data_IF_738026334754
#
_entry.id   IF_738026334754
#
_cell.length_a   1.000
_cell.length_b   1.000
_cell.length_c   1.000
_cell.angle_alpha   90.00
_cell.angle_beta   90.00
_cell.angle_gamma   90.00
#
_symmetry.space_group_name_H-M   'P 1'
#
loop_
_entity.id
_entity.type
_entity.pdbx_description
1 polymer ?
#
# COMPACT_ATOMS: atom_id res chain seq x y z
N UNK A 1 7.26 -0.38 20.48
CA UNK A 1 7.25 -0.25 18.76
C UNK A 1 5.81 0.30 18.89
N UNK A 2 5.56 1.53 17.95
CA UNK A 2 4.80 2.18 18.04
C UNK A 2 3.48 1.29 16.68
N UNK A 3 2.18 1.63 17.41
CA UNK A 3 1.23 0.68 16.38
C UNK A 3 1.30 1.15 15.03
N UNK A 4 1.35 2.59 14.82
CA UNK A 4 1.36 3.41 13.56
C UNK A 4 2.41 2.84 12.74
N UNK A 5 3.68 2.72 12.78
CA UNK A 5 4.88 2.46 12.40
C UNK A 5 4.95 0.81 12.23
N UNK A 6 3.75 -0.04 12.53
CA UNK A 6 3.76 -1.47 11.89
C UNK A 6 3.15 -1.07 10.76
N UNK A 7 1.57 -0.50 10.50
CA UNK A 7 0.88 -0.29 9.58
C UNK A 7 1.06 0.31 8.72
N UNK A 8 2.48 1.53 8.83
CA UNK A 8 2.95 2.13 8.12
C UNK A 8 3.72 1.36 6.86
N UNK A 9 4.64 0.37 7.86
CA UNK A 9 5.25 -0.68 7.38
C UNK A 9 4.66 -1.77 6.27
N UNK A 10 3.72 -1.84 6.97
CA UNK A 10 2.36 -3.30 6.17
C UNK A 10 2.40 -2.41 4.64
N UNK A 11 1.86 -1.45 4.78
CA UNK A 11 1.48 -0.77 3.72
C UNK A 11 2.44 -0.40 2.58
N UNK A 12 3.15 0.10 3.18
CA UNK A 12 4.97 -0.15 1.91
C UNK A 12 5.18 -1.52 2.09
N UNK A 13 5.24 -2.23 2.29
CA UNK A 13 5.86 -3.69 2.08
C UNK A 13 4.98 -4.43 0.87
N UNK A 14 3.44 -4.10 1.62
CA UNK A 14 2.21 -4.75 0.17
C UNK A 14 1.93 -3.69 -1.09
N UNK A 15 2.57 -2.26 -0.84
CA UNK A 15 2.74 -1.88 -2.72
C UNK A 15 3.79 -2.29 -3.14
N UNK A 16 5.32 -2.31 -2.25
CA UNK A 16 6.25 -2.80 -3.28
C UNK A 16 5.92 -4.17 -3.50
N UNK A 17 5.48 -5.07 -2.77
CA UNK A 17 4.91 -6.76 -3.13
C UNK A 17 3.80 -6.45 -4.45
N UNK A 18 3.34 -5.70 -4.77
CA UNK A 18 2.36 -5.37 -6.01
C UNK A 18 3.55 -4.52 -7.10
N UNK A 19 3.99 -3.74 -6.85
CA UNK A 19 4.46 -3.78 -7.78
C UNK A 19 5.57 -4.70 -8.59
N UNK A 20 6.53 -5.64 -7.78
CA UNK A 20 7.38 -6.58 -8.15
C UNK A 20 6.45 -7.64 -8.68
N UNK A 21 5.38 -7.71 -8.26
CA UNK A 21 4.33 -8.89 -8.75
C UNK A 21 3.74 -8.03 -9.88
N UNK A 22 3.50 -6.89 -10.40
CA UNK A 22 3.49 -6.83 -11.55
C UNK A 22 4.64 -6.75 -12.62
N UNK A 23 5.88 -6.00 -11.99
CA UNK A 23 6.78 -5.86 -12.76
C UNK A 23 6.35 -5.01 -14.22
N UNK A 24 7.75 -5.14 -15.02
CA UNK A 24 7.73 -5.21 -16.55
C UNK A 24 6.31 -6.18 -17.36
N UNK A 25 5.43 -6.76 -16.88
CA UNK A 25 4.59 -7.73 -17.24
C UNK A 25 3.28 -6.98 -18.17
N UNK A 26 2.81 -7.13 -19.02
CA UNK A 26 1.36 -6.67 -20.11
C UNK A 26 0.52 -7.54 -18.92
N UNK A 27 -0.73 -6.69 -19.31
CA UNK A 27 -1.80 -7.10 -18.62
C UNK A 27 -2.25 -8.81 -18.82
N UNK A 28 -2.27 -8.93 -20.06
CA UNK A 28 -2.62 -10.44 -20.35
C UNK A 28 -1.77 -11.20 -19.84
N UNK A 29 -0.24 -11.19 -19.63
CA UNK A 29 0.73 -11.96 -18.93
C UNK A 29 0.50 -12.15 -17.55
N UNK A 30 -0.32 -10.95 -16.92
CA UNK A 30 -0.84 -10.73 -15.49
C UNK A 30 -2.38 -11.58 -15.15
N UNK A 31 -2.97 -11.42 -16.62
CA UNK A 31 -4.51 -12.08 -16.59
C UNK A 31 -3.90 -13.31 -16.34
N UNK A 32 -3.36 -14.19 -17.23
CA UNK A 32 -3.00 -15.87 -17.32
C UNK A 32 -2.17 -16.25 -15.99
N UNK A 33 -1.69 -15.70 -15.22
CA UNK A 33 -1.05 -16.07 -14.13
C UNK A 33 -1.82 -15.93 -12.81
N UNK A 34 -2.64 -17.10 -12.56
CA UNK A 34 -3.29 -17.38 -11.50
C UNK A 34 -3.24 -17.40 -10.30
N UNK A 35 -1.63 -17.16 -10.14
CA UNK A 35 -1.30 -17.39 -8.57
C UNK A 35 -0.52 -15.65 -8.36
N UNK A 36 -0.56 -14.95 -9.55
CA UNK A 36 0.45 -13.59 -9.63
C UNK A 36 -1.17 -12.88 -9.16
N UNK A 37 -2.34 -13.60 -10.06
CA UNK A 37 -3.01 -12.47 -9.32
C UNK A 37 -3.77 -12.59 -8.36
N UNK A 38 -3.65 -14.04 -8.04
CA UNK A 38 -3.92 -14.73 -6.00
C UNK A 38 -3.11 -13.38 -5.01
N UNK A 39 -2.15 -13.56 -5.54
CA UNK A 39 -0.73 -12.61 -4.60
C UNK A 39 -1.21 -11.15 -5.08
N UNK A 40 -1.71 -10.66 -5.94
CA UNK A 40 -2.04 -8.76 -6.00
C UNK A 40 -3.10 -9.10 -5.34
N UNK A 41 -3.81 -9.76 -5.97
CA UNK A 41 -5.50 -9.49 -4.35
C UNK A 41 -5.40 -9.49 -3.17
N UNK A 42 -4.29 -10.33 -2.84
CA UNK A 42 -3.60 -10.61 -1.50
C UNK A 42 -3.47 -9.16 -0.98
N UNK A 43 -1.94 -9.09 -1.68
CA UNK A 43 -0.99 -7.61 -1.52
C UNK A 43 -2.02 -6.20 -1.19
N UNK A 44 -2.71 -6.12 -2.25
CA UNK A 44 -4.09 -5.00 -2.07
C UNK A 44 -4.91 -5.24 -1.03
N UNK A 45 -5.64 -6.30 -0.79
CA UNK A 45 -6.01 -5.84 0.28
C UNK A 45 -5.39 -5.80 1.55
N UNK A 46 -4.66 -6.38 2.09
CA UNK A 46 -3.00 -6.01 3.21
C UNK A 46 -2.77 -4.82 2.87
N UNK A 47 -2.72 -3.98 1.37
CA UNK A 47 -2.79 -2.65 1.83
C UNK A 47 -3.87 -1.61 2.31
N UNK A 48 -4.56 -2.24 1.69
CA UNK A 48 -6.21 -1.20 2.27
C UNK A 48 -6.43 -1.52 3.54
N UNK A 49 -6.45 -2.90 4.04
CA UNK A 49 -6.34 -3.35 5.39
C UNK A 49 -5.93 -2.68 6.32
N UNK A 50 -4.45 -2.59 6.11
CA UNK A 50 -3.47 -1.72 7.34
C UNK A 50 -3.68 -0.06 7.38
N UNK A 51 -4.08 0.24 5.74
CA UNK A 51 -4.72 1.83 5.34
C UNK A 51 -5.81 1.97 6.54
N UNK A 52 -6.90 0.92 6.51
CA UNK A 52 -8.16 1.25 7.46
C UNK A 52 -7.95 1.13 8.66
N UNK A 53 -6.83 0.58 9.34
CA UNK A 53 -6.66 0.75 10.92
C UNK A 53 -5.69 2.09 11.08
N UNK A 54 -4.81 2.65 10.35
CA UNK A 54 -4.06 3.61 10.81
C UNK A 54 -5.03 4.85 11.77
N UNK A 55 -4.99 5.51 12.53
CA UNK A 55 -5.29 5.87 13.09
C UNK A 55 -5.62 8.01 12.98
N UNK A 56 -7.04 8.41 12.70
CA UNK A 56 -6.89 9.23 12.12
C UNK A 56 -6.30 10.46 12.27
N UNK A 57 -5.88 10.50 13.63
CA UNK A 57 -4.48 11.67 14.21
C UNK A 57 -3.24 11.56 12.81
N UNK A 58 -3.03 9.93 12.55
CA UNK A 58 -1.95 9.99 11.60
C UNK A 58 -2.41 10.32 10.47
N UNK A 59 -3.33 9.93 10.13
CA UNK A 59 -3.57 10.07 8.23
C UNK A 59 -3.54 11.81 8.12
N UNK A 60 -4.18 12.41 9.18
CA UNK A 60 -3.87 13.95 9.24
C UNK A 60 -2.79 14.34 9.05
N UNK A 61 -1.60 13.83 9.77
CA UNK A 61 -0.02 14.43 9.51
C UNK A 61 -0.14 14.15 7.97
N UNK A 62 -0.31 13.28 7.66
CA UNK A 62 0.46 12.94 6.38
C UNK A 62 -0.81 12.51 5.35
N UNK A 63 -1.48 14.26 4.74
CA UNK A 63 -2.69 13.80 4.27
C UNK A 63 -2.29 13.46 2.71
N UNK A 64 -1.03 13.51 2.29
CA UNK A 64 -0.57 13.05 0.70
C UNK A 64 -1.04 11.87 0.43
N UNK A 65 -0.87 10.88 1.42
CA UNK A 65 -0.90 9.52 1.09
C UNK A 65 -2.53 9.37 0.97
N UNK A 66 -2.60 8.44 0.05
CA UNK A 66 -3.97 7.97 -0.65
C UNK A 66 -4.77 6.92 0.17
N UNK A 67 -5.12 7.58 1.44
CA UNK A 67 -5.71 6.67 2.63
C UNK A 67 -7.02 5.66 2.07
N UNK A 68 -7.87 6.52 1.66
CA UNK A 68 -9.13 6.48 1.00
C UNK A 68 -9.14 5.53 0.09
N UNK A 69 -8.40 5.81 -0.96
CA UNK A 69 -8.04 5.07 -2.43
C UNK A 69 -8.11 4.12 -1.96
N UNK A 70 -6.75 3.35 -1.19
CA UNK A 70 -6.33 2.30 -0.15
C UNK A 70 -7.38 1.05 0.31
N UNK A 71 -7.98 1.93 0.79
CA UNK A 71 -9.11 1.59 1.69
C UNK A 71 -10.23 1.00 0.81
N UNK A 72 -10.67 1.83 -0.20
CA UNK A 72 -11.63 1.38 -1.40
C UNK A 72 -11.44 0.47 -2.14
N UNK A 73 -10.29 0.18 -2.51
CA UNK A 73 -9.35 -0.98 -3.19
C UNK A 73 -9.95 -2.35 -2.29
N UNK A 74 -9.40 -2.34 -1.50
CA UNK A 74 -9.52 -3.10 -0.32
C UNK A 74 -11.69 -3.81 -0.36
N UNK A 75 -11.84 -3.05 -0.32
CA UNK A 75 -13.28 -3.20 -0.43
C UNK A 75 -13.89 -3.63 -1.65
N UNK A 76 -13.20 -3.22 -3.25
CA UNK A 76 -13.50 -3.60 -4.38
C UNK A 76 -13.45 -5.22 -4.10
N UNK A 77 -12.18 -5.33 -3.80
CA UNK A 77 -11.57 -6.61 -3.97
C UNK A 77 -12.05 -8.11 -3.35
N UNK A 78 -12.83 -7.45 -1.47
CA UNK A 78 -13.22 -8.21 -1.18
C UNK A 78 -14.79 -8.28 -1.03
N UNK A 79 -15.43 -7.36 -1.94
CA UNK A 79 -16.78 -7.54 -2.11
C UNK A 79 -17.20 -7.92 -3.38
N UNK A 80 -16.33 -7.67 -4.43
CA UNK A 80 -16.52 -8.63 -5.65
C UNK A 80 -14.91 -8.59 -6.35
N UNK A 81 -14.07 -9.62 -5.77
CA UNK A 81 -12.81 -10.10 -6.49
C UNK A 81 -13.13 -10.96 -7.73
N UNK A 82 -14.38 -11.49 -8.12
CA UNK A 82 -14.68 -12.23 -8.84
C UNK A 82 -14.62 -11.62 -10.48
N UNK A 83 -14.79 -10.05 -10.22
CA UNK A 83 -14.99 -8.86 -11.16
C UNK A 83 -14.06 -7.63 -11.22
N UNK A 84 -12.71 -8.14 -10.25
CA UNK A 84 -11.56 -7.40 -10.71
C UNK A 84 -11.12 -7.34 -12.24
N UNK A 85 -11.19 -6.03 -13.05
CA UNK A 85 -10.51 -5.74 -14.03
C UNK A 85 -8.74 -5.83 -13.42
N UNK A 86 -8.01 -6.70 -14.36
CA UNK A 86 -6.46 -6.81 -14.26
C UNK A 86 -6.01 -5.66 -14.36
N UNK A 87 -6.27 -5.03 -15.36
CA UNK A 87 -6.11 -3.66 -16.27
C UNK A 87 -6.15 -2.81 -15.00
N UNK A 88 -6.91 -2.75 -14.06
CA UNK A 88 -6.91 -1.56 -13.07
C UNK A 88 -6.04 -1.54 -11.77
N UNK A 89 -5.99 -3.39 -11.74
CA UNK A 89 -4.70 -3.83 -10.66
C UNK A 89 -3.48 -3.23 -11.23
N UNK A 90 -2.47 -3.49 -12.43
CA UNK A 90 -1.73 -2.91 -12.98
C UNK A 90 -1.41 -1.56 -13.18
N UNK A 91 -2.45 -0.61 -13.49
CA UNK A 91 -2.46 0.54 -13.73
C UNK A 91 -2.04 1.51 -12.43
N UNK A 92 -2.71 0.87 -11.39
CA UNK A 92 -2.46 1.37 -9.64
C UNK A 92 -1.10 1.22 -9.55
N UNK A 93 -0.62 -0.17 -9.77
CA UNK A 93 0.99 -0.71 -9.66
C UNK A 93 1.79 0.38 -9.82
N UNK A 94 1.42 0.66 -11.50
CA UNK A 94 2.60 1.68 -12.11
C UNK A 94 2.14 3.14 -11.82
N UNK A 95 1.12 3.76 -11.32
CA UNK A 95 0.77 4.58 -11.73
C UNK A 95 0.55 5.58 -10.26
N UNK A 96 -0.07 4.62 -9.53
CA UNK A 96 -0.26 5.07 -8.03
C UNK A 96 0.77 4.82 -7.03
N UNK A 97 1.24 3.72 -6.94
CA UNK A 97 1.71 2.77 -5.60
C UNK A 97 3.26 3.61 -5.85
N UNK A 98 4.05 3.75 -6.87
CA UNK A 98 5.28 4.50 -6.67
C UNK A 98 5.27 6.03 -5.70
N UNK A 99 4.05 6.89 -6.11
CA UNK A 99 3.88 8.06 -4.91
C UNK A 99 4.05 7.20 -3.91
N UNK A 100 2.60 6.23 -3.54
CA UNK A 100 2.86 6.30 -2.25
C UNK A 100 3.55 5.78 -1.22
N UNK A 101 4.44 4.94 -2.21
CA UNK A 101 5.77 4.31 -1.15
C UNK A 101 7.02 5.59 -1.04
N UNK A 102 6.97 6.41 -1.87
CA UNK A 102 7.98 7.37 -1.47
C UNK A 102 7.25 8.20 -0.61
N UNK A 103 5.79 8.69 -0.26
CA UNK A 103 4.71 9.05 0.54
C UNK A 103 5.52 8.60 2.13
N UNK A 104 4.96 6.78 2.50
CA UNK A 104 4.89 6.23 3.20
C UNK A 104 6.35 6.15 3.79
N UNK A 105 7.50 6.31 3.26
CA UNK A 105 8.84 5.80 3.27
C UNK A 105 9.55 7.84 4.26
N UNK A 106 9.10 8.58 3.28
CA UNK A 106 9.27 9.71 4.08
C UNK A 106 8.87 9.79 5.48
N UNK A 107 7.62 9.34 5.46
CA UNK A 107 6.40 9.49 6.55
C UNK A 107 7.04 8.60 7.93
N UNK A 108 7.32 7.37 7.56
CA UNK A 108 8.02 6.69 8.23
C UNK A 108 9.50 7.44 9.12
N UNK A 109 10.05 7.79 7.99
CA UNK A 109 11.51 8.33 8.66
C UNK A 109 10.97 9.41 9.14
N UNK A 110 10.12 10.60 9.20
CA UNK A 110 10.15 11.07 10.43
C UNK A 110 9.36 10.67 11.81
N UNK A 111 8.36 9.30 11.81
CA UNK A 111 8.30 9.23 13.23
C UNK A 111 9.27 7.91 14.17
N UNK A 112 9.87 7.73 12.62
CA UNK A 112 11.00 6.92 13.70
C UNK A 112 11.98 7.81 14.07
N UNK A 113 12.39 9.06 13.37
CA UNK A 113 13.33 9.85 13.49
C UNK A 113 12.67 10.81 14.86
N UNK A 114 11.48 11.11 15.63
CA UNK A 114 11.10 11.39 16.40
C UNK A 114 11.42 10.73 17.48
N UNK A 115 12.17 9.89 17.88
CA UNK A 115 12.54 8.67 18.75
C UNK A 115 13.74 8.68 18.79
N UNK A 116 14.78 9.83 18.30
CA UNK A 116 15.98 10.27 19.42
C UNK A 116 15.90 11.15 20.48
N UNK A 117 16.21 10.85 21.49
CA UNK A 117 16.49 12.55 22.28
C UNK A 117 17.45 12.99 22.05
N UNK A 118 16.83 14.13 21.93
CA UNK A 118 17.60 15.19 22.23
C UNK A 118 19.20 14.89 22.94
N UNK A 119 19.94 14.90 21.96
CA UNK A 119 21.86 15.05 22.31
C UNK A 119 22.12 16.50 23.32
N UNK A 120 21.83 16.75 24.11
CA UNK A 120 22.67 17.86 24.66
C UNK A 120 24.17 18.09 24.54
N UNK A 121 24.72 19.20 24.33
CA UNK A 121 25.94 19.07 23.38
C UNK A 121 27.31 19.35 24.63
#
# INVERSE_FOLDING_TARGET
>A
MRRELLLLREMRDAALAIRELVGGRSVEQVEADGIRRSALLWHFTVLGEAASQVPPATKSAEPAIAWRAATRMRNRIVHGYWDIDVATLVATAADDLPQMIAQLERFITVLDGDDEPDQPG
#
